data_IF_990605162806
#
_entry.id   IF_990605162806
#
_cell.length_a   1.000
_cell.length_b   1.000
_cell.length_c   1.000
_cell.angle_alpha   90.00
_cell.angle_beta   90.00
_cell.angle_gamma   90.00
#
_symmetry.space_group_name_H-M   'P 1'
#
loop_
_entity.id
_entity.type
_entity.pdbx_description
1 polymer ?
#
# COMPACT_ATOMS: atom_id res chain seq x y z
N UNK A 1 2.11 -15.66 -18.92
CA UNK A 1 1.60 -14.15 -18.44
C UNK A 1 0.50 -13.20 -18.34
N UNK A 2 -0.35 -13.68 -18.00
CA UNK A 2 -1.65 -13.47 -17.63
C UNK A 2 -1.84 -13.96 -16.20
N UNK A 3 -1.64 -15.15 -15.54
CA UNK A 3 -1.82 -15.35 -14.21
C UNK A 3 -0.48 -14.59 -13.44
N UNK A 4 0.73 -14.18 -13.08
CA UNK A 4 1.81 -13.66 -12.54
C UNK A 4 1.70 -12.27 -12.46
N UNK A 5 0.88 -11.37 -13.74
CA UNK A 5 0.18 -10.22 -13.43
C UNK A 5 -0.71 -10.11 -12.26
N UNK A 6 -2.06 -11.17 -12.25
CA UNK A 6 -3.01 -11.31 -11.70
C UNK A 6 -2.36 -11.67 -10.33
N UNK A 7 -1.19 -12.60 -9.83
CA UNK A 7 -1.02 -12.38 -8.31
C UNK A 7 -0.27 -11.24 -7.71
N UNK A 8 0.48 -10.58 -8.90
CA UNK A 8 1.61 -9.29 -8.27
C UNK A 8 0.29 -8.54 -7.93
N UNK A 9 -1.00 -8.33 -9.06
CA UNK A 9 -2.24 -7.02 -8.40
C UNK A 9 -2.67 -7.60 -7.46
N UNK A 10 -3.12 -8.92 -6.86
CA UNK A 10 -3.47 -9.32 -6.02
C UNK A 10 -3.62 -8.96 -4.46
N UNK A 11 -1.94 -9.07 -4.56
CA UNK A 11 -0.95 -9.15 -3.27
C UNK A 11 -1.37 -7.22 -3.03
N UNK A 12 -1.32 -6.49 -3.99
CA UNK A 12 -1.05 -5.03 -3.81
C UNK A 12 -2.51 -5.05 -3.34
N UNK A 13 -3.52 -5.36 -4.28
CA UNK A 13 -5.19 -4.70 -3.84
C UNK A 13 -5.52 -5.36 -2.17
N UNK A 14 -4.84 -6.33 -1.69
CA UNK A 14 -5.04 -6.76 -0.68
C UNK A 14 -4.22 -5.89 0.22
N UNK A 15 -3.34 -5.64 0.53
CA UNK A 15 -2.23 -4.35 0.93
C UNK A 15 -3.21 -3.25 0.97
N UNK A 16 -3.17 -2.57 -0.01
CA UNK A 16 -4.60 -2.09 -0.24
C UNK A 16 -5.81 -1.75 0.75
N UNK A 17 -6.45 -2.90 0.44
CA UNK A 17 -7.54 -3.12 1.53
C UNK A 17 -7.24 -3.11 3.07
N UNK A 18 -6.21 -3.68 3.28
CA UNK A 18 -5.84 -3.83 4.81
C UNK A 18 -5.14 -2.04 5.29
N UNK A 19 -4.84 -1.30 4.20
CA UNK A 19 -4.85 -0.27 4.50
C UNK A 19 -5.82 0.61 4.66
N UNK A 20 -6.98 0.55 3.61
CA UNK A 20 -8.13 1.32 4.04
C UNK A 20 -9.06 0.60 4.90
N UNK A 21 -8.77 -0.62 6.08
CA UNK A 21 -9.26 -1.31 7.32
C UNK A 21 -8.46 0.02 8.50
N UNK A 22 -7.43 -0.11 7.92
CA UNK A 22 -6.85 0.52 9.05
C UNK A 22 -7.44 1.76 9.31
N UNK A 23 -6.95 2.45 8.55
CA UNK A 23 -8.33 4.15 8.08
C UNK A 23 -9.53 3.94 8.59
N UNK A 24 -10.43 3.08 8.45
CA UNK A 24 -11.94 2.86 8.19
C UNK A 24 -12.15 2.67 10.01
N UNK A 25 -11.78 1.63 10.42
CA UNK A 25 -11.32 1.33 12.27
C UNK A 25 -10.90 2.65 12.67
N UNK A 26 -9.70 3.04 12.56
CA UNK A 26 -9.27 4.12 12.91
C UNK A 26 -10.14 5.35 13.31
N UNK A 27 -10.72 6.25 11.82
CA UNK A 27 -11.80 6.97 11.95
C UNK A 27 -12.67 6.70 12.86
N UNK A 28 -13.16 5.92 13.32
CA UNK A 28 -14.19 5.49 14.60
C UNK A 28 -13.97 5.24 15.78
N UNK A 29 -12.39 5.35 15.89
CA UNK A 29 -11.87 4.90 17.55
C UNK A 29 -11.21 6.16 17.45
N UNK A 30 -10.36 6.71 16.67
CA UNK A 30 -9.59 7.97 17.44
C UNK A 30 -9.75 9.13 16.37
N UNK A 31 -9.22 10.16 16.82
CA UNK A 31 -8.81 11.45 16.18
C UNK A 31 -8.61 11.12 14.51
N UNK A 32 -8.86 12.06 13.45
CA UNK A 32 -8.15 11.46 12.41
C UNK A 32 -6.76 11.70 12.09
N UNK A 33 -6.18 12.79 13.01
CA UNK A 33 -4.26 12.87 12.95
C UNK A 33 -4.19 11.77 13.52
N UNK A 34 -4.66 11.10 14.75
CA UNK A 34 -4.06 9.98 15.15
C UNK A 34 -4.48 9.02 14.47
N UNK A 35 -5.59 8.60 13.44
CA UNK A 35 -5.75 7.73 12.67
C UNK A 35 -4.68 7.66 11.72
N UNK A 36 -4.61 8.72 10.61
CA UNK A 36 -3.57 8.87 10.38
C UNK A 36 -1.89 8.71 10.19
N UNK A 37 -1.12 8.97 11.77
CA UNK A 37 -0.54 8.41 12.29
C UNK A 37 -0.43 6.81 12.56
N UNK A 38 -1.70 6.29 13.15
CA UNK A 38 -1.21 4.42 13.28
C UNK A 38 -1.32 3.87 11.44
N UNK A 39 -2.09 4.98 10.99
CA UNK A 39 -1.73 4.57 9.14
C UNK A 39 -0.60 4.33 8.79
N UNK A 40 -0.18 5.42 8.66
CA UNK A 40 1.49 5.86 8.16
C UNK A 40 2.09 4.70 8.88
N UNK A 41 2.13 4.20 9.92
CA UNK A 41 2.96 3.19 10.68
C UNK A 41 2.67 1.83 10.29
N UNK A 42 1.53 1.74 10.38
CA UNK A 42 0.65 0.35 10.10
C UNK A 42 1.19 0.13 8.30
N UNK A 43 1.14 0.95 7.47
CA UNK A 43 1.03 0.80 6.18
C UNK A 43 2.13 -0.12 5.70
N UNK A 44 3.73 0.25 5.96
CA UNK A 44 4.98 -0.08 5.82
C UNK A 44 4.77 -1.35 6.25
N UNK A 45 4.38 -1.88 7.50
CA UNK A 45 4.43 -3.51 8.15
C UNK A 45 3.76 -4.50 7.10
N UNK A 46 2.62 -3.60 7.02
CA UNK A 46 1.38 -4.53 5.96
C UNK A 46 2.10 -4.58 4.85
N UNK A 47 2.52 -3.78 3.88
CA UNK A 47 3.40 -4.42 2.51
C UNK A 47 4.99 -5.00 3.10
N UNK A 48 5.48 -5.19 3.61
CA UNK A 48 6.55 -5.71 4.48
C UNK A 48 6.21 -7.32 4.32
N UNK A 49 4.81 -7.61 4.81
CA UNK A 49 4.28 -8.67 5.66
C UNK A 49 3.61 -9.37 4.17
N UNK A 50 3.45 -8.78 3.29
CA UNK A 50 2.89 -9.15 2.41
C UNK A 50 4.06 -9.34 1.01
N UNK A 51 5.08 -8.40 0.89
CA UNK A 51 6.19 -8.93 0.31
C UNK A 51 6.92 -9.63 0.78
N UNK A 52 7.22 -9.82 1.95
CA UNK A 52 7.76 -11.30 2.34
C UNK A 52 7.28 -12.54 2.08
N UNK A 53 5.60 -12.49 1.31
CA UNK A 53 5.17 -14.00 0.93
C UNK A 53 5.24 -13.76 -0.44
N UNK A 54 5.14 -12.65 -1.05
CA UNK A 54 5.03 -12.54 -2.79
C UNK A 54 6.77 -13.01 -2.57
N UNK A 55 7.92 -12.27 -2.76
CA UNK A 55 8.93 -12.29 -2.95
C UNK A 55 9.27 -14.07 -2.96
N UNK A 56 9.44 -14.44 -1.63
CA UNK A 56 9.77 -16.32 -1.86
C UNK A 56 9.22 -17.64 -2.80
N UNK A 57 8.20 -16.74 -2.85
CA UNK A 57 7.19 -17.88 -3.24
C UNK A 57 6.48 -17.71 -4.54
N UNK A 58 6.68 -15.78 -5.30
CA UNK A 58 6.28 -15.75 -6.66
C UNK A 58 7.42 -14.95 -7.61
N UNK A 59 7.61 -14.25 -6.92
CA UNK A 59 9.21 -13.35 -7.13
C UNK A 59 9.52 -13.08 -8.56
N UNK A 60 8.14 -12.57 -9.28
CA UNK A 60 8.06 -12.44 -11.10
C UNK A 60 8.73 -11.99 -11.57
N UNK A 61 9.09 -10.51 -10.72
CA UNK A 61 9.77 -8.89 -10.63
C UNK A 61 10.55 -9.01 -9.48
N UNK A 62 12.05 -7.76 -10.21
CA UNK A 62 12.85 -7.81 -8.91
C UNK A 62 12.31 -6.95 -8.21
N UNK A 63 13.24 -6.27 -7.26
CA UNK A 63 12.35 -5.66 -5.97
C UNK A 63 11.70 -4.27 -6.47
N UNK A 64 12.53 -3.32 -7.34
CA UNK A 64 12.05 -2.22 -7.73
C UNK A 64 11.36 -1.82 -8.64
N UNK A 65 11.15 -3.32 -8.99
CA UNK A 65 9.36 -3.37 -10.22
C UNK A 65 7.98 -3.32 -9.45
N UNK A 66 8.56 -4.35 -8.44
CA UNK A 66 7.55 -5.09 -7.29
C UNK A 66 7.21 -3.59 -6.64
N UNK A 67 7.81 -3.10 -5.42
CA UNK A 67 7.75 -1.91 -4.83
C UNK A 67 6.64 -1.01 -6.00
N UNK A 68 7.45 -0.50 -7.24
CA UNK A 68 6.54 0.52 -8.42
C UNK A 68 5.20 -0.08 -8.30
N UNK A 69 5.04 -1.30 -8.91
CA UNK A 69 3.52 -1.59 -8.99
C UNK A 69 2.70 -1.45 -7.68
N UNK A 70 2.99 -2.25 -6.96
CA UNK A 70 2.74 -2.09 -5.47
C UNK A 70 1.98 -1.05 -5.35
N UNK A 71 2.40 0.36 -4.94
CA UNK A 71 2.83 1.42 -4.76
C UNK A 71 1.55 1.72 -5.89
N UNK A 72 1.78 1.63 -6.76
CA UNK A 72 0.93 2.06 -8.43
C UNK A 72 -0.41 1.42 -8.17
N UNK A 73 -0.57 0.60 -7.79
CA UNK A 73 -1.90 0.21 -7.42
C UNK A 73 -2.28 0.34 -6.44
N UNK A 74 -2.11 1.24 -5.72
CA UNK A 74 -2.16 1.58 -4.20
C UNK A 74 -2.85 3.07 -4.89
N UNK A 75 -1.70 3.89 -5.22
CA UNK A 75 -2.29 4.92 -5.36
C UNK A 75 -3.12 5.31 -6.75
N UNK A 76 -3.68 4.10 -7.77
CA UNK A 76 -4.64 3.94 -8.40
C UNK A 76 -5.60 3.44 -7.54
N UNK A 77 -5.97 2.44 -6.80
CA UNK A 77 -7.34 2.54 -6.19
C UNK A 77 -7.64 3.87 -5.05
N UNK A 78 -6.50 4.60 -4.45
CA UNK A 78 -7.12 5.69 -3.63
C UNK A 78 -7.46 6.73 -4.68
N UNK A 79 -7.00 7.18 -5.87
CA UNK A 79 -6.99 8.05 -6.58
C UNK A 79 -8.97 7.56 -7.05
N UNK A 80 -8.86 6.15 -7.83
CA UNK A 80 -10.51 5.52 -8.53
C UNK A 80 -11.56 5.61 -7.58
N UNK A 81 -11.26 4.81 -6.24
CA UNK A 81 -12.02 3.99 -5.39
C UNK A 81 -12.18 5.17 -4.06
N UNK A 82 -11.58 5.70 -3.69
CA UNK A 82 -11.51 6.29 -2.36
C UNK A 82 -11.63 8.50 -2.90
N UNK A 83 -10.89 8.70 -3.48
CA UNK A 83 -11.24 10.02 -3.78
C UNK A 83 -11.99 10.46 -4.93
N UNK A 84 -12.65 9.89 -6.11
CA UNK A 84 -13.40 9.88 -6.57
C UNK A 84 -14.53 9.30 -6.43
N UNK A 85 -14.80 8.05 -5.68
CA UNK A 85 -16.04 7.52 -5.35
C UNK A 85 -16.70 7.47 -4.10
N UNK A 86 -15.80 7.22 -3.24
CA UNK A 86 -16.19 7.49 -1.64
C UNK A 86 -16.32 8.86 -0.90
N UNK A 87 -14.85 9.37 -1.24
CA UNK A 87 -14.78 10.97 -0.04
C UNK A 87 -15.37 12.28 -1.34
N UNK A 88 -15.19 12.02 -2.95
CA UNK A 88 -15.73 12.98 -3.56
C UNK A 88 -14.81 13.61 -3.94
N UNK A 89 -13.58 13.77 -3.50
CA UNK A 89 -12.84 14.98 -3.12
C UNK A 89 -11.40 14.67 -3.37
N UNK A 90 -10.53 15.11 -3.86
CA UNK A 90 -9.07 14.97 -4.15
C UNK A 90 -8.25 15.34 -3.04
N UNK A 91 -8.70 16.04 -1.48
CA UNK A 91 -8.33 16.62 -0.72
C UNK A 91 -6.87 15.62 -0.15
N UNK A 92 -7.31 14.29 0.01
CA UNK A 92 -6.86 13.51 0.71
C UNK A 92 -5.18 14.07 0.12
N UNK A 93 -5.10 13.67 -1.39
CA UNK A 93 -3.66 14.39 -1.88
C UNK A 93 -3.12 15.19 -1.78
N UNK A 94 -3.70 16.09 -1.04
CA UNK A 94 -3.02 17.60 -0.39
C UNK A 94 -1.65 17.23 0.77
N UNK A 95 -2.36 15.90 1.56
CA UNK A 95 -1.94 15.42 2.71
C UNK A 95 -0.72 14.62 3.11
N UNK A 96 0.61 15.57 3.65
CA UNK A 96 1.66 14.39 3.08
C UNK A 96 1.80 13.37 4.30
N UNK A 97 1.75 13.48 5.15
CA UNK A 97 0.83 12.80 6.43
C UNK A 97 -0.16 11.41 5.76
N UNK A 98 -1.25 11.65 5.15
CA UNK A 98 -2.35 10.75 4.94
C UNK A 98 -1.82 9.94 3.85
N UNK A 99 -1.14 10.60 2.67
CA UNK A 99 -0.75 9.83 1.30
C UNK A 99 0.51 9.73 1.40
N UNK A 100 1.21 10.58 1.30
CA UNK A 100 2.58 11.08 0.14
C UNK A 100 3.55 10.24 1.06
N UNK A 101 3.75 10.08 2.51
CA UNK A 101 4.16 9.80 3.23
C UNK A 101 4.41 8.20 3.42
N UNK A 102 2.75 7.75 3.67
CA UNK A 102 2.56 6.22 3.16
C UNK A 102 3.20 5.58 1.99
N UNK A 103 2.92 6.69 1.05
CA UNK A 103 3.14 5.78 -0.34
C UNK A 103 4.70 5.75 -0.63
N UNK A 104 5.66 6.72 0.41
CA UNK A 104 7.03 6.57 0.16
C UNK A 104 7.61 5.50 1.37
N UNK A 105 6.47 5.20 2.49
CA UNK A 105 7.29 4.17 2.89
C UNK A 105 6.65 2.52 2.33
N UNK A 106 5.22 2.60 1.73
CA UNK A 106 5.09 1.27 0.94
C UNK A 106 6.03 0.95 0.50
N UNK A 107 6.43 1.92 -0.50
CA UNK A 107 7.65 1.94 -1.79
C UNK A 107 8.84 1.41 -0.94
N UNK A 108 9.55 2.15 0.17
CA UNK A 108 10.83 1.63 0.92
C UNK A 108 10.37 0.22 1.11
N UNK A 109 9.70 -0.18 2.23
CA UNK A 109 9.23 -1.15 2.50
C UNK A 109 9.14 -2.53 1.96
N UNK A 110 8.64 -2.35 0.13
CA UNK A 110 8.35 -3.50 -0.05
C UNK A 110 9.73 -3.85 -0.84
N UNK A 111 10.53 -2.42 -1.66
CA UNK A 111 11.84 -3.12 -1.88
C UNK A 111 12.59 -3.40 -1.19
N UNK A 112 13.18 -3.01 -0.02
CA UNK A 112 13.45 -3.54 1.09
C UNK A 112 13.93 -5.02 1.52
N UNK A 113 11.92 -4.94 2.08
CA UNK A 113 11.87 -6.56 1.77
C UNK A 113 12.34 -7.51 0.51
N UNK A 114 12.17 -7.20 -0.71
CA UNK A 114 12.97 -7.52 -1.59
C UNK A 114 14.36 -7.84 -1.88
N UNK A 115 14.86 -6.69 -1.28
CA UNK A 115 16.76 -6.91 -1.05
C UNK A 115 16.76 -8.10 -0.39
N UNK A 116 16.25 -8.15 1.01
CA UNK A 116 16.51 -8.70 2.41
C UNK A 116 16.29 -10.13 1.67
N UNK A 117 15.38 -10.56 0.65
CA UNK A 117 15.04 -11.97 0.39
C UNK A 117 16.16 -12.10 -0.62
N UNK A 118 17.21 -11.35 -0.89
CA UNK A 118 17.93 -11.66 -2.16
C UNK A 118 17.92 -11.56 -3.67
N UNK A 119 16.71 -11.08 -4.00
CA UNK A 119 15.66 -11.28 -5.24
C UNK A 119 16.31 -9.62 -6.14
#
# INVERSE_FOLDING_TARGET
MPLQAIVIIIHAVIGWGLCGATVGIGRKRFSMRATLIVHAIAAPFIFAAIASVYFPWFGYTGPLATAAIFTGVVVFLDLLVVALMIERSFDMFRSVLGTWLPFALIFGATWLTGLAWGI
#
